data_IF_586876270097
#
_entry.id   IF_586876270097
#
_cell.length_a   1.000
_cell.length_b   1.000
_cell.length_c   1.000
_cell.angle_alpha   90.00
_cell.angle_beta   90.00
_cell.angle_gamma   90.00
#
_symmetry.space_group_name_H-M   'P 1'
#
loop_
_entity.id
_entity.type
_entity.pdbx_description
1 polymer ?
#
# COMPACT_ATOMS: atom_id res chain seq x y z
N UNK A 1 37.29 19.44 4.62
CA UNK A 1 37.26 21.04 5.04
C UNK A 1 36.44 21.44 5.63
N UNK A 2 35.75 21.18 6.71
CA UNK A 2 34.23 21.58 7.52
C UNK A 2 34.30 21.25 8.68
N UNK A 3 34.09 21.67 9.83
CA UNK A 3 33.84 22.16 11.36
C UNK A 3 35.50 21.64 12.03
N UNK A 4 36.11 23.11 12.04
CA UNK A 4 36.89 23.67 13.44
C UNK A 4 36.17 25.52 13.84
N UNK A 5 34.94 25.62 13.17
CA UNK A 5 34.86 27.20 13.81
C UNK A 5 34.11 26.51 15.31
N UNK A 6 33.04 25.98 15.76
CA UNK A 6 31.96 25.88 16.49
C UNK A 6 32.86 25.91 17.86
N UNK A 7 34.19 24.73 17.63
CA UNK A 7 34.78 24.64 19.38
C UNK A 7 35.26 25.57 19.67
N UNK A 8 35.76 26.44 18.66
CA UNK A 8 36.56 27.73 19.75
C UNK A 8 35.39 28.96 20.36
N UNK A 9 34.42 28.92 19.72
CA UNK A 9 33.36 30.04 20.16
C UNK A 9 32.70 29.95 21.60
N UNK A 10 32.31 28.73 21.60
CA UNK A 10 31.92 28.02 23.06
C UNK A 10 32.62 27.48 24.25
N UNK A 11 34.36 27.67 23.86
CA UNK A 11 35.53 28.27 24.92
C UNK A 11 35.36 29.46 25.36
N UNK A 12 35.72 30.45 24.38
CA UNK A 12 35.70 31.84 24.20
C UNK A 12 34.46 32.04 25.93
N UNK A 13 33.34 31.93 25.16
CA UNK A 13 31.87 32.11 26.05
C UNK A 13 31.96 31.53 27.58
N UNK A 14 32.17 30.62 27.78
CA UNK A 14 32.39 29.68 28.96
C UNK A 14 34.16 30.58 29.62
N UNK A 15 35.40 31.21 29.38
CA UNK A 15 36.14 31.81 30.16
C UNK A 15 35.99 33.56 30.32
N UNK A 16 34.84 34.63 29.38
CA UNK A 16 34.38 35.56 29.95
C UNK A 16 32.93 35.20 30.94
N UNK A 17 32.58 34.16 31.49
CA UNK A 17 31.53 34.20 32.72
C UNK A 17 33.19 33.70 33.57
N UNK A 18 33.49 32.85 33.89
CA UNK A 18 34.60 32.79 34.65
C UNK A 18 35.13 34.34 35.39
N UNK A 19 35.39 34.98 34.19
CA UNK A 19 36.57 36.12 34.78
C UNK A 19 35.22 36.99 35.34
N UNK A 20 33.98 37.24 34.36
CA UNK A 20 33.41 37.88 35.39
C UNK A 20 32.54 37.83 36.93
N UNK A 21 32.66 36.68 37.05
CA UNK A 21 32.34 36.27 38.83
C UNK A 21 33.41 36.12 39.56
N UNK A 22 35.15 36.15 39.27
CA UNK A 22 36.03 36.37 40.00
C UNK A 22 36.18 37.61 40.20
N UNK A 23 35.52 38.73 39.30
CA UNK A 23 36.11 40.23 39.57
C UNK A 23 34.78 40.30 40.67
N UNK A 24 33.83 40.16 40.35
CA UNK A 24 32.53 40.54 41.05
C UNK A 24 33.13 39.66 42.75
N UNK A 25 33.81 38.71 42.79
CA UNK A 25 34.20 38.44 44.47
C UNK A 25 35.04 39.15 44.52
N UNK A 26 35.97 39.80 43.66
CA UNK A 26 36.88 40.47 44.23
C UNK A 26 36.42 41.88 45.01
N UNK A 27 35.84 42.43 44.37
CA UNK A 27 34.70 43.51 44.81
C UNK A 27 34.34 43.36 45.69
N UNK A 28 33.38 42.43 46.13
CA UNK A 28 32.55 42.43 46.91
C UNK A 28 33.75 42.16 48.01
N UNK A 29 35.13 41.70 48.42
CA UNK A 29 36.53 41.33 49.56
C UNK A 29 36.21 42.81 49.96
N UNK A 30 36.66 43.93 48.86
CA UNK A 30 37.14 45.27 48.85
C UNK A 30 36.12 45.96 49.99
N UNK A 31 34.71 45.59 49.18
CA UNK A 31 33.87 45.97 50.26
C UNK A 31 33.77 45.79 51.63
N UNK A 32 33.79 44.97 51.87
CA UNK A 32 34.02 44.10 52.76
C UNK A 32 35.07 44.39 54.09
N UNK A 33 36.11 44.99 53.53
CA UNK A 33 37.38 45.25 53.89
C UNK A 33 36.72 46.63 54.69
N UNK A 34 36.31 47.82 53.36
CA UNK A 34 35.68 49.08 53.91
C UNK A 34 34.74 49.01 55.19
N UNK A 35 33.63 48.47 55.42
CA UNK A 35 32.54 48.08 55.93
C UNK A 35 33.09 47.89 57.51
N UNK A 36 34.51 47.48 57.72
CA UNK A 36 35.11 47.42 59.24
C UNK A 36 34.99 48.45 59.77
N UNK A 37 34.96 49.86 59.12
CA UNK A 37 35.32 51.08 59.77
C UNK A 37 34.06 51.85 59.59
N UNK A 38 32.87 51.47 59.83
CA UNK A 38 31.38 51.70 59.92
C UNK A 38 30.84 51.51 60.78
N UNK A 39 29.58 52.77 61.36
CA UNK A 39 28.91 52.36 62.11
C UNK A 39 27.83 51.09 62.22
N UNK A 40 27.29 50.67 63.73
CA UNK A 40 26.88 49.36 63.46
C UNK A 40 25.60 49.78 62.46
N UNK A 41 24.48 50.75 62.66
CA UNK A 41 23.54 50.39 61.77
C UNK A 41 23.27 50.58 60.48
N UNK A 42 24.87 50.78 60.15
CA UNK A 42 24.80 50.66 58.26
C UNK A 42 25.50 49.37 57.89
N UNK A 43 26.18 48.93 59.06
CA UNK A 43 26.72 47.02 58.89
C UNK A 43 25.04 46.30 58.41
N UNK A 44 24.06 46.53 59.33
CA UNK A 44 22.89 45.72 59.24
C UNK A 44 22.07 45.95 57.81
N UNK A 45 22.41 46.82 57.05
CA UNK A 45 21.64 47.40 56.00
C UNK A 45 22.59 46.58 54.97
N UNK A 46 24.04 46.91 54.92
CA UNK A 46 24.66 46.31 54.12
C UNK A 46 24.91 44.71 54.11
N UNK A 47 24.33 44.10 54.81
CA UNK A 47 24.58 42.37 55.33
C UNK A 47 23.19 42.31 54.84
N UNK A 48 22.32 42.85 54.57
CA UNK A 48 20.91 42.40 53.81
C UNK A 48 20.77 42.75 52.84
N UNK A 49 21.62 43.66 51.90
CA UNK A 49 21.46 43.93 50.56
C UNK A 49 22.64 42.73 49.62
N UNK A 50 23.78 42.28 50.27
CA UNK A 50 24.60 41.49 50.22
C UNK A 50 23.65 39.68 50.44
N UNK A 51 22.59 39.72 50.97
CA UNK A 51 21.94 38.54 51.01
C UNK A 51 21.12 38.47 50.40
N UNK A 52 20.49 39.33 49.58
CA UNK A 52 19.14 39.58 49.04
C UNK A 52 19.95 39.66 47.53
N UNK A 53 21.33 39.77 46.99
CA UNK A 53 21.79 39.39 45.68
C UNK A 53 22.09 38.03 45.64
N UNK A 54 22.40 37.12 46.50
CA UNK A 54 23.33 36.02 47.15
C UNK A 54 22.00 35.14 46.57
N UNK A 55 21.00 35.90 47.07
CA UNK A 55 19.87 34.72 47.11
C UNK A 55 19.07 34.95 45.70
N UNK A 56 19.34 36.04 44.76
CA UNK A 56 18.78 36.13 43.37
C UNK A 56 19.73 35.24 42.34
N UNK A 57 21.06 35.38 42.74
CA UNK A 57 21.78 34.81 42.27
C UNK A 57 21.91 33.11 42.59
N UNK A 58 21.20 32.67 43.75
CA UNK A 58 20.95 31.09 43.24
C UNK A 58 19.86 30.50 42.96
N UNK A 59 18.94 31.49 43.06
CA UNK A 59 17.19 31.20 42.13
C UNK A 59 18.52 31.69 40.65
N UNK A 60 18.77 32.32 40.15
CA UNK A 60 19.41 32.20 38.68
C UNK A 60 19.33 31.08 38.34
N UNK A 61 20.52 30.44 39.17
CA UNK A 61 21.25 29.35 39.42
C UNK A 61 20.33 28.16 39.31
N UNK A 62 19.27 27.60 39.67
CA UNK A 62 18.63 26.58 39.66
C UNK A 62 17.72 27.07 38.98
N UNK A 63 16.95 27.70 38.21
CA UNK A 63 16.53 28.46 36.69
C UNK A 63 16.99 27.42 35.88
N UNK A 64 18.44 28.32 35.76
CA UNK A 64 18.86 27.70 34.63
C UNK A 64 20.00 26.39 34.30
N UNK A 65 19.62 25.21 35.64
CA UNK A 65 20.01 24.43 35.74
C UNK A 65 18.46 23.33 35.43
N UNK A 66 17.61 24.09 36.13
CA UNK A 66 15.85 23.17 36.05
C UNK A 66 16.16 22.97 34.23
N UNK A 67 15.92 24.52 33.58
CA UNK A 67 15.91 24.65 32.50
C UNK A 67 16.58 23.62 31.52
N UNK A 68 17.85 23.34 32.08
CA UNK A 68 19.12 22.87 31.09
C UNK A 68 18.63 21.48 31.47
N UNK A 69 17.96 21.02 32.19
CA UNK A 69 17.46 19.53 32.40
C UNK A 69 16.47 19.43 31.68
N UNK A 70 15.17 19.96 31.86
CA UNK A 70 13.96 20.11 31.32
C UNK A 70 14.34 19.64 29.55
N UNK A 71 15.25 20.46 28.59
CA UNK A 71 15.51 20.69 27.58
C UNK A 71 16.13 19.31 27.33
N UNK A 72 17.28 18.47 28.33
CA UNK A 72 17.76 17.47 28.10
C UNK A 72 16.98 15.89 28.52
N UNK A 73 15.87 16.58 28.96
CA UNK A 73 15.42 15.68 29.43
C UNK A 73 13.70 15.59 27.89
N UNK A 74 13.38 16.76 27.53
CA UNK A 74 12.52 17.25 26.59
C UNK A 74 13.72 16.24 25.10
N UNK A 75 14.36 16.51 24.46
CA UNK A 75 15.11 15.63 23.88
C UNK A 75 14.95 14.48 23.82
N UNK A 76 15.87 13.79 25.31
CA UNK A 76 15.52 12.16 25.42
C UNK A 76 14.18 11.57 25.08
N UNK A 77 13.04 12.36 25.40
CA UNK A 77 12.23 11.93 25.57
C UNK A 77 11.65 11.75 23.50
N UNK A 78 12.37 12.82 23.16
CA UNK A 78 11.53 12.68 21.64
C UNK A 78 12.72 11.50 20.76
N UNK A 79 13.65 11.57 21.24
CA UNK A 79 14.42 10.45 20.89
C UNK A 79 14.17 9.03 20.98
N UNK A 80 13.80 8.95 22.10
CA UNK A 80 12.90 7.38 22.70
C UNK A 80 11.34 7.42 21.57
N UNK A 81 10.62 8.38 21.48
CA UNK A 81 9.57 8.54 20.81
C UNK A 81 10.14 7.86 19.16
N UNK A 82 10.81 8.92 18.36
CA UNK A 82 11.51 8.44 17.19
C UNK A 82 11.86 6.89 17.20
N UNK A 83 12.68 6.90 18.08
CA UNK A 83 13.07 5.05 18.19
C UNK A 83 12.13 4.62 18.23
N UNK A 84 10.84 4.41 19.37
CA UNK A 84 9.50 3.81 18.73
C UNK A 84 8.63 3.70 17.67
N UNK A 85 8.61 4.51 17.02
CA UNK A 85 8.14 4.46 15.69
C UNK A 85 8.99 3.86 15.06
N UNK A 86 10.24 3.99 14.17
CA UNK A 86 10.69 2.88 14.12
C UNK A 86 10.93 1.62 13.99
N UNK A 87 10.81 1.27 15.58
CA UNK A 87 10.63 0.00 15.54
C UNK A 87 9.35 -0.77 15.49
N UNK A 88 8.26 0.28 15.96
CA UNK A 88 6.85 -0.33 14.89
C UNK A 88 6.64 -0.19 13.49
N UNK A 89 7.36 0.72 12.91
CA UNK A 89 7.57 0.35 11.42
C UNK A 89 8.05 -0.90 11.44
N UNK A 90 8.91 -1.26 11.44
CA UNK A 90 9.60 -2.77 11.36
C UNK A 90 8.43 -3.55 11.44
N UNK A 91 8.10 -3.49 12.90
CA UNK A 91 6.77 -4.72 13.12
C UNK A 91 6.12 -4.67 12.10
N UNK A 92 5.33 -3.43 11.55
CA UNK A 92 4.57 -3.52 10.51
C UNK A 92 4.92 -3.99 9.51
N UNK A 93 6.18 -3.94 8.76
CA UNK A 93 6.96 -4.16 7.45
C UNK A 93 7.43 -5.83 7.71
N UNK A 94 7.75 -6.45 9.17
CA UNK A 94 7.84 -7.59 9.12
C UNK A 94 6.41 -8.41 8.99
N UNK A 95 5.72 -8.17 9.28
CA UNK A 95 4.05 -9.10 9.54
C UNK A 95 3.81 -9.12 7.92
N UNK A 96 3.65 -7.43 7.35
CA UNK A 96 3.09 -7.31 5.72
C UNK A 96 4.35 -8.28 4.65
N UNK A 97 5.44 -8.30 5.10
CA UNK A 97 6.52 -9.48 3.78
C UNK A 97 6.72 -10.52 4.45
N UNK A 98 6.03 -11.01 5.82
CA UNK A 98 6.13 -12.08 5.94
C UNK A 98 4.63 -13.21 5.49
N UNK A 99 4.72 -14.09 5.09
CA UNK A 99 4.10 -15.30 3.91
C UNK A 99 3.94 -16.31 5.37
N UNK A 100 2.66 -17.23 5.46
CA UNK A 100 3.32 -18.07 5.96
C UNK A 100 2.31 -19.41 6.27
N UNK A 101 3.65 -20.33 5.69
CA UNK A 101 2.95 -21.38 5.13
C UNK A 101 3.27 -22.54 5.79
N UNK A 102 2.57 -23.31 5.00
CA UNK A 102 2.65 -25.28 6.09
C UNK A 102 3.51 -25.93 5.38
N UNK A 103 4.34 -26.44 6.27
CA UNK A 103 5.55 -27.43 5.83
C UNK A 103 4.93 -28.91 5.84
N UNK A 104 5.91 -29.59 5.29
CA UNK A 104 5.16 -31.23 4.97
C UNK A 104 4.53 -31.94 6.49
N UNK A 105 5.09 -31.45 7.27
CA UNK A 105 4.72 -31.88 8.73
C UNK A 105 3.27 -30.66 9.24
N UNK A 106 2.68 -30.19 8.79
CA UNK A 106 1.57 -29.18 8.98
C UNK A 106 2.05 -27.82 9.97
N UNK A 107 3.15 -28.13 10.42
CA UNK A 107 4.05 -26.98 11.02
C UNK A 107 3.70 -25.47 10.00
N UNK A 108 3.17 -24.17 10.76
CA UNK A 108 3.75 -23.00 10.27
C UNK A 108 5.12 -22.44 10.29
N UNK A 109 5.53 -22.24 9.08
CA UNK A 109 6.42 -21.66 8.77
C UNK A 109 6.68 -20.35 8.33
N UNK A 110 6.93 -19.28 8.49
CA UNK A 110 7.20 -18.06 8.28
C UNK A 110 8.12 -17.66 6.97
N UNK A 111 7.81 -17.91 5.50
CA UNK A 111 8.22 -16.69 4.82
C UNK A 111 8.46 -15.89 4.66
N UNK A 112 9.82 -14.99 3.93
CA UNK A 112 10.32 -13.85 3.88
C UNK A 112 9.85 -13.62 2.34
N UNK A 113 8.47 -12.99 2.15
CA UNK A 113 8.15 -12.61 0.67
C UNK A 113 9.13 -11.02 0.69
N UNK A 114 9.89 -11.44 -0.71
CA UNK A 114 10.78 -9.59 -0.84
C UNK A 114 9.62 -9.00 -1.59
N UNK A 115 9.85 -7.27 -1.58
CA UNK A 115 9.34 -6.93 -2.20
C UNK A 115 8.89 -6.27 -3.15
N UNK A 116 9.86 -6.86 -4.37
CA UNK A 116 9.45 -7.03 -5.64
C UNK A 116 8.69 -8.45 -5.67
N UNK A 117 8.20 -9.55 -5.22
CA UNK A 117 7.30 -10.57 -5.07
C UNK A 117 6.03 -10.00 -5.08
N UNK A 118 5.81 -9.37 -3.63
CA UNK A 118 4.36 -8.35 -3.43
C UNK A 118 4.18 -7.18 -4.66
N UNK A 119 5.41 -6.70 -5.10
CA UNK A 119 4.95 -5.97 -6.96
C UNK A 119 4.20 -6.95 -7.40
N UNK A 120 5.21 -7.80 -7.79
CA UNK A 120 4.97 -8.76 -9.33
C UNK A 120 3.61 -9.63 -8.82
N UNK A 121 3.45 -9.93 -7.72
CA UNK A 121 2.13 -10.19 -7.38
C UNK A 121 0.82 -9.58 -7.37
N UNK A 122 0.91 -8.13 -6.97
CA UNK A 122 -0.17 -7.19 -7.16
C UNK A 122 -0.06 -6.36 -8.72
N UNK A 123 1.03 -6.58 -9.33
CA UNK A 123 0.79 -6.64 -10.77
C UNK A 123 -0.12 -7.87 -11.67
N UNK A 124 0.45 -9.41 -11.51
CA UNK A 124 -0.93 -10.13 -11.61
C UNK A 124 -2.15 -10.00 -11.35
N UNK A 125 -2.42 -9.96 -9.83
CA UNK A 125 -3.45 -9.68 -9.31
C UNK A 125 -4.21 -8.81 -10.38
N UNK A 126 -3.92 -7.99 -10.78
CA UNK A 126 -4.65 -6.87 -11.88
C UNK A 126 -4.65 -7.49 -13.00
N UNK A 127 -4.36 -7.70 -13.84
CA UNK A 127 -4.50 -8.75 -15.06
C UNK A 127 -5.61 -10.49 -14.66
N UNK A 128 -5.60 -11.18 -13.43
CA UNK A 128 -5.70 -11.75 -13.17
C UNK A 128 -7.35 -11.70 -12.90
N UNK A 129 -7.92 -10.56 -11.65
CA UNK A 129 -8.92 -9.36 -11.77
C UNK A 129 -9.60 -9.51 -13.14
N UNK A 130 -8.92 -8.64 -13.78
CA UNK A 130 -9.41 -8.66 -15.72
C UNK A 130 -10.10 -9.57 -15.91
N UNK A 131 -9.49 -10.34 -16.29
CA UNK A 131 -9.57 -12.38 -16.45
C UNK A 131 -11.13 -13.17 -15.93
N UNK A 132 -11.28 -12.86 -14.81
CA UNK A 132 -11.86 -13.06 -13.73
C UNK A 132 -13.59 -12.43 -14.29
N UNK A 133 -13.33 -10.78 -14.82
CA UNK A 133 -14.50 -10.17 -15.16
C UNK A 133 -14.93 -10.59 -16.63
N UNK A 134 -14.13 -11.19 -17.53
CA UNK A 134 -14.00 -11.97 -18.71
C UNK A 134 -14.69 -12.80 -18.78
N UNK A 135 -14.38 -13.87 -17.53
CA UNK A 135 -14.67 -15.17 -17.47
C UNK A 135 -16.11 -15.38 -17.42
N UNK A 136 -16.75 -14.09 -16.13
CA UNK A 136 -18.21 -13.84 -15.63
C UNK A 136 -19.24 -13.70 -16.84
N UNK A 137 -18.24 -13.08 -17.39
CA UNK A 137 -19.32 -12.66 -19.09
C UNK A 137 -19.66 -13.82 -19.82
N UNK A 138 -18.51 -14.57 -19.88
CA UNK A 138 -18.33 -15.71 -20.58
C UNK A 138 -19.21 -16.62 -20.01
N UNK A 139 -19.65 -16.92 -18.68
CA UNK A 139 -20.52 -17.73 -17.76
C UNK A 139 -21.35 -17.60 -18.15
N UNK A 140 -22.09 -16.32 -18.34
CA UNK A 140 -22.91 -15.79 -18.40
C UNK A 140 -24.04 -15.92 -19.88
N UNK A 141 -22.72 -16.06 -21.13
CA UNK A 141 -22.76 -16.48 -22.26
C UNK A 141 -23.20 -17.78 -22.24
N UNK A 142 -22.81 -18.61 -21.78
CA UNK A 142 -22.71 -20.07 -21.57
C UNK A 142 -24.03 -20.34 -21.34
N UNK A 143 -24.78 -19.68 -20.04
CA UNK A 143 -25.64 -20.07 -19.76
C UNK A 143 -26.96 -19.90 -20.83
N UNK A 144 -26.79 -18.69 -21.20
CA UNK A 144 -27.96 -18.69 -22.54
C UNK A 144 -27.87 -19.34 -23.52
N UNK A 145 -26.48 -19.71 -24.41
CA UNK A 145 -26.37 -20.83 -25.26
C UNK A 145 -27.33 -22.42 -24.56
N UNK A 146 -27.16 -22.39 -22.92
CA UNK A 146 -27.26 -23.71 -22.56
C UNK A 146 -29.04 -23.63 -22.83
N UNK A 147 -29.71 -22.57 -22.34
CA UNK A 147 -31.03 -22.21 -22.35
C UNK A 147 -31.50 -22.37 -23.47
N UNK A 148 -30.80 -21.96 -24.80
CA UNK A 148 -31.18 -22.07 -26.13
C UNK A 148 -31.69 -23.65 -26.52
N UNK A 149 -29.87 -23.96 -26.08
CA UNK A 149 -30.04 -25.68 -26.62
C UNK A 149 -31.27 -26.33 -26.21
N UNK A 150 -31.67 -25.58 -24.94
CA UNK A 150 -32.89 -27.04 -24.44
C UNK A 150 -33.97 -26.81 -24.86
N UNK A 151 -34.25 -25.76 -25.52
CA UNK A 151 -35.82 -25.22 -26.92
C UNK A 151 -36.61 -25.17 -25.40
N UNK A 152 -36.57 -24.82 -24.21
CA UNK A 152 -37.76 -25.01 -23.43
C UNK A 152 -37.93 -23.57 -23.65
N UNK A 153 -37.62 -22.41 -23.94
CA UNK A 153 -37.81 -21.20 -24.37
C UNK A 153 -38.24 -20.71 -25.21
N UNK A 154 -39.05 -19.49 -26.05
CA UNK A 154 -38.58 -19.28 -27.12
C UNK A 154 -37.99 -18.59 -27.64
N UNK A 155 -36.54 -18.75 -28.48
CA UNK A 155 -36.15 -17.88 -28.91
C UNK A 155 -35.73 -16.71 -28.80
N UNK A 156 -37.29 -16.08 -29.50
CA UNK A 156 -37.25 -14.94 -29.58
C UNK A 156 -37.19 -14.04 -28.54
N UNK A 157 -36.89 -14.50 -26.95
CA UNK A 157 -37.31 -14.11 -25.99
C UNK A 157 -35.62 -14.05 -25.46
N UNK A 158 -34.93 -14.97 -26.15
CA UNK A 158 -33.50 -14.80 -25.41
C UNK A 158 -32.70 -13.71 -26.04
N UNK A 159 -33.32 -13.47 -27.52
CA UNK A 159 -32.08 -12.19 -28.42
C UNK A 159 -32.07 -11.49 -27.94
N UNK A 160 -33.02 -10.68 -26.96
CA UNK A 160 -32.28 -9.54 -26.36
C UNK A 160 -31.49 -9.65 -25.62
N UNK A 161 -31.55 -10.31 -24.84
CA UNK A 161 -30.37 -11.02 -23.26
C UNK A 161 -29.02 -11.22 -24.01
N UNK A 162 -29.02 -11.86 -25.08
CA UNK A 162 -27.67 -11.58 -26.31
C UNK A 162 -26.99 -10.22 -26.04
N UNK A 163 -28.23 -9.01 -27.02
CA UNK A 163 -27.88 -7.82 -26.92
C UNK A 163 -27.35 -7.26 -25.85
N UNK A 164 -28.25 -7.40 -24.91
CA UNK A 164 -28.15 -6.45 -23.54
C UNK A 164 -26.89 -7.21 -22.75
N UNK A 165 -25.70 -8.27 -23.44
CA UNK A 165 -24.81 -8.58 -22.58
C UNK A 165 -23.33 -7.88 -23.58
N UNK A 166 -23.64 -6.95 -24.62
CA UNK A 166 -22.96 -6.08 -25.64
C UNK A 166 -22.82 -4.98 -24.81
N UNK A 167 -23.42 -4.36 -23.83
CA UNK A 167 -23.15 -3.25 -22.95
C UNK A 167 -21.92 -3.63 -22.08
N UNK A 168 -22.17 -4.97 -21.64
CA UNK A 168 -21.35 -5.94 -20.71
C UNK A 168 -19.88 -5.50 -21.43
N UNK A 169 -19.49 -5.97 -22.10
CA UNK A 169 -18.80 -6.00 -23.38
C UNK A 169 -18.18 -4.20 -23.75
N UNK A 170 -19.56 -3.99 -23.74
CA UNK A 170 -18.65 -2.21 -24.22
C UNK A 170 -17.52 -1.98 -22.70
N UNK A 171 -18.32 -1.82 -21.50
CA UNK A 171 -17.75 -1.58 -20.21
C UNK A 171 -16.36 -2.47 -20.08
N UNK A 172 -16.69 -3.50 -20.01
CA UNK A 172 -15.16 -4.44 -20.63
C UNK A 172 -14.24 -3.98 -21.03
N UNK A 173 -14.54 -3.73 -22.53
CA UNK A 173 -13.90 -3.07 -23.47
C UNK A 173 -13.08 -2.05 -23.14
N UNK A 174 -14.08 -0.97 -22.48
CA UNK A 174 -13.46 0.14 -22.04
C UNK A 174 -12.38 0.03 -21.02
N UNK A 175 -12.43 -0.59 -19.98
CA UNK A 175 -11.73 -1.05 -18.38
C UNK A 175 -11.05 -1.77 -18.97
N UNK A 176 -10.54 -2.43 -19.84
CA UNK A 176 -9.45 -3.20 -20.51
C UNK A 176 -8.55 -2.36 -20.94
N UNK A 177 -9.49 -1.74 -21.70
CA UNK A 177 -8.11 -0.84 -22.60
C UNK A 177 -7.51 0.33 -21.40
N UNK A 178 -8.08 0.46 -20.45
CA UNK A 178 -7.70 1.95 -19.50
C UNK A 178 -6.60 0.90 -18.50
N UNK A 179 -6.56 0.04 -18.82
CA UNK A 179 -5.27 -1.08 -17.61
C UNK A 179 -4.66 -0.74 -17.70
N UNK A 180 -3.63 -0.18 -16.79
CA UNK A 180 -2.35 -0.19 -16.85
C UNK A 180 -1.17 -1.55 -16.46
N UNK A 181 -0.70 -2.12 -17.09
CA UNK A 181 0.10 -3.13 -16.77
C UNK A 181 0.85 -3.02 -17.11
N UNK A 182 1.89 -4.00 -16.38
CA UNK A 182 3.56 -3.90 -16.58
C UNK A 182 3.71 -4.39 -18.16
N UNK A 183 5.07 -3.90 -18.80
CA UNK A 183 5.22 -4.78 -19.93
C UNK A 183 4.78 -5.99 -20.28
N UNK A 184 5.67 -7.18 -18.99
CA UNK A 184 5.53 -8.71 -18.74
C UNK A 184 3.86 -9.09 -19.05
N UNK A 185 2.76 -8.44 -18.63
CA UNK A 185 1.18 -8.80 -18.55
C UNK A 185 0.82 -7.91 -20.09
N UNK A 186 1.41 -7.37 -20.93
CA UNK A 186 0.89 -6.78 -22.22
C UNK A 186 -0.34 -7.30 -23.21
N UNK A 187 1.03 -8.36 -23.16
CA UNK A 187 0.57 -9.57 -24.42
C UNK A 187 -0.91 -10.53 -23.89
N UNK A 188 -1.54 -10.57 -22.35
CA UNK A 188 -2.41 -10.94 -21.62
C UNK A 188 -2.88 -10.00 -21.83
N UNK A 189 -2.89 -8.55 -21.73
CA UNK A 189 -3.85 -7.41 -21.61
C UNK A 189 -4.51 -7.45 -23.36
N UNK A 190 -3.73 -7.27 -24.48
CA UNK A 190 -4.25 -6.98 -25.82
C UNK A 190 -4.56 -8.52 -26.36
N UNK A 191 -4.25 -9.70 -25.66
CA UNK A 191 -5.65 -10.82 -25.97
C UNK A 191 -6.72 -10.90 -25.73
N UNK A 192 -6.80 -10.61 -24.06
CA UNK A 192 -8.17 -9.86 -23.33
C UNK A 192 -9.39 -8.85 -24.33
N UNK A 193 -8.54 -8.25 -24.40
CA UNK A 193 -8.98 -6.75 -25.28
C UNK A 193 -9.44 -7.51 -26.58
N UNK A 194 -8.74 -7.97 -27.41
CA UNK A 194 -8.90 -9.03 -28.60
C UNK A 194 -10.32 -9.46 -28.57
N UNK A 195 -10.39 -10.55 -27.95
CA UNK A 195 -10.99 -11.52 -27.34
C UNK A 195 -12.95 -10.84 -27.28
N UNK A 196 -12.28 -9.83 -26.20
CA UNK A 196 -13.46 -9.00 -25.89
C UNK A 196 -14.21 -7.63 -27.09
N UNK A 197 -13.26 -7.97 -28.22
CA UNK A 197 -13.66 -7.06 -28.89
C UNK A 197 -14.20 -7.64 -30.45
N UNK A 198 -13.67 -8.88 -30.81
CA UNK A 198 -13.32 -9.46 -32.08
C UNK A 198 -14.20 -10.87 -32.12
N UNK A 199 -13.88 -11.56 -30.43
CA UNK A 199 -14.91 -12.68 -30.43
C UNK A 199 -15.80 -12.77 -29.98
N UNK A 200 -16.26 -12.17 -28.47
CA UNK A 200 -17.83 -12.39 -28.08
C UNK A 200 -18.44 -11.19 -28.71
N UNK A 201 -18.14 -10.28 -28.81
CA UNK A 201 -18.62 -9.15 -29.00
C UNK A 201 -19.33 -9.51 -30.55
N UNK A 202 -18.96 -10.14 -31.37
CA UNK A 202 -19.14 -10.57 -32.74
C UNK A 202 -19.96 -11.47 -32.63
N UNK A 203 -19.75 -12.70 -31.61
CA UNK A 203 -20.59 -14.03 -31.45
C UNK A 203 -22.01 -13.38 -30.94
N UNK A 204 -22.23 -12.61 -30.29
CA UNK A 204 -23.41 -11.98 -29.47
C UNK A 204 -24.12 -10.97 -30.37
N UNK A 205 -23.75 -10.39 -31.39
CA UNK A 205 -24.27 -10.00 -32.59
C UNK A 205 -24.52 -10.84 -33.28
N UNK A 206 -23.97 -11.52 -34.02
CA UNK A 206 -24.56 -12.96 -34.58
C UNK A 206 -25.34 -13.94 -33.89
N UNK A 207 -25.35 -14.19 -32.80
CA UNK A 207 -26.78 -14.99 -32.07
C UNK A 207 -27.95 -13.83 -32.17
N UNK A 208 -27.81 -12.80 -31.34
CA UNK A 208 -28.90 -12.02 -31.10
C UNK A 208 -29.89 -11.91 -32.77
N UNK A 209 -28.91 -11.62 -33.76
CA UNK A 209 -29.22 -11.28 -35.51
C UNK A 209 -29.37 -12.69 -35.44
N UNK A 210 -29.32 -13.67 -35.55
CA UNK A 210 -29.51 -15.43 -36.13
C UNK A 210 -30.93 -15.55 -35.48
N UNK A 211 -31.36 -15.38 -34.47
CA UNK A 211 -32.95 -15.69 -33.22
C UNK A 211 -33.33 -14.79 -33.92
N UNK A 212 -33.38 -13.51 -34.37
CA UNK A 212 -34.23 -12.38 -34.23
C UNK A 212 -34.84 -12.62 -35.79
N UNK A 213 -34.01 -12.93 -36.66
CA UNK A 213 -34.06 -12.72 -38.35
C UNK A 213 -34.27 -13.93 -38.87
N UNK A 214 -34.00 -14.65 -37.77
CA UNK A 214 -34.03 -16.56 -38.11
C UNK A 214 -33.68 -16.85 -39.54
N UNK A 215 -32.30 -16.56 -39.63
CA UNK A 215 -31.63 -16.37 -40.82
C UNK A 215 -30.12 -17.29 -40.60
N UNK A 216 -30.38 -18.58 -41.67
CA UNK A 216 -29.48 -19.58 -41.23
C UNK A 216 -27.93 -19.46 -41.61
N UNK A 217 -27.67 -18.21 -42.40
CA UNK A 217 -25.94 -18.26 -42.71
C UNK A 217 -25.67 -17.33 -41.25
N UNK A 218 -26.29 -15.99 -40.67
CA UNK A 218 -26.29 -15.86 -39.57
C UNK A 218 -25.86 -17.12 -38.33
N UNK A 219 -26.50 -17.92 -38.20
CA UNK A 219 -26.47 -18.89 -37.05
C UNK A 219 -25.30 -19.82 -37.52
N UNK A 220 -24.94 -20.30 -39.02
CA UNK A 220 -23.43 -20.72 -38.96
C UNK A 220 -22.48 -19.85 -38.80
N UNK A 221 -22.41 -18.69 -38.59
CA UNK A 221 -21.70 -17.85 -38.46
C UNK A 221 -21.12 -17.73 -37.22
N UNK A 222 -22.43 -17.78 -36.60
CA UNK A 222 -22.24 -17.61 -34.83
C UNK A 222 -21.88 -18.94 -34.37
N UNK A 223 -21.92 -20.12 -34.88
CA UNK A 223 -21.31 -21.23 -34.43
C UNK A 223 -19.80 -21.43 -34.31
N UNK A 224 -19.61 -20.91 -35.66
CA UNK A 224 -17.82 -20.77 -36.07
C UNK A 224 -17.14 -19.74 -34.82
N UNK A 225 -17.92 -18.57 -34.49
CA UNK A 225 -17.63 -17.33 -33.72
C UNK A 225 -17.59 -18.20 -32.45
N UNK A 226 -18.61 -18.92 -31.86
CA UNK A 226 -18.63 -19.89 -30.96
C UNK A 226 -16.90 -20.44 -30.36
N UNK A 227 -16.62 -21.14 -30.84
CA UNK A 227 -15.68 -21.97 -31.07
C UNK A 227 -14.48 -21.41 -31.29
N UNK A 228 -14.78 -20.00 -31.73
CA UNK A 228 -13.23 -18.92 -31.68
C UNK A 228 -13.23 -18.73 -30.20
N UNK A 229 -14.38 -18.02 -29.95
CA UNK A 229 -14.35 -17.61 -28.37
C UNK A 229 -13.83 -18.19 -27.39
N UNK A 230 -14.37 -19.81 -27.82
CA UNK A 230 -13.54 -20.85 -26.76
C UNK A 230 -12.23 -21.42 -26.93
N UNK A 231 -11.43 -20.98 -27.92
CA UNK A 231 -10.32 -21.31 -28.07
C UNK A 231 -9.07 -20.30 -28.00
N UNK A 232 -10.04 -19.14 -28.25
CA UNK A 232 -9.16 -18.00 -28.02
C UNK A 232 -8.74 -17.44 -26.13
N UNK A 233 -9.83 -17.37 -25.70
CA UNK A 233 -10.30 -17.64 -24.18
C UNK A 233 -9.00 -18.57 -23.34
N UNK A 234 -9.72 -20.08 -24.11
CA UNK A 234 -8.55 -21.09 -23.98
C UNK A 234 -7.08 -20.76 -23.51
N UNK A 235 -6.74 -20.03 -24.63
CA UNK A 235 -5.40 -19.63 -25.34
C UNK A 235 -4.91 -18.72 -23.93
N UNK A 236 -6.13 -17.44 -23.90
CA UNK A 236 -5.63 -16.58 -22.71
C UNK A 236 -5.11 -17.21 -21.34
N UNK A 237 -5.89 -17.89 -20.97
CA UNK A 237 -6.28 -18.83 -19.29
C UNK A 237 -5.21 -19.33 -19.65
N UNK A 238 -4.78 -20.34 -20.72
CA UNK A 238 -2.85 -20.93 -20.70
C UNK A 238 -1.78 -20.03 -20.67
N UNK A 239 -2.05 -18.41 -21.17
CA UNK A 239 -0.74 -17.90 -20.80
C UNK A 239 -0.98 -17.31 -20.01
N UNK A 240 -2.11 -16.87 -18.89
CA UNK A 240 -2.27 -16.33 -17.63
C UNK A 240 -1.70 -17.44 -16.39
N UNK A 241 -2.12 -18.61 -16.90
CA UNK A 241 -1.57 -19.95 -15.73
C UNK A 241 -0.33 -19.61 -15.65
N UNK A 242 0.87 -20.00 -16.97
CA UNK A 242 2.14 -19.72 -16.99
C UNK A 242 2.59 -19.03 -16.68
N UNK A 243 2.05 -17.79 -16.71
CA UNK A 243 2.30 -16.63 -15.77
C UNK A 243 2.80 -16.30 -13.97
N UNK A 244 1.38 -16.74 -13.99
CA UNK A 244 1.49 -17.04 -12.39
C UNK A 244 1.98 -18.48 -11.38
N UNK A 245 2.12 -19.65 -12.43
CA UNK A 245 3.19 -20.65 -11.36
C UNK A 245 4.38 -20.40 -11.18
N UNK A 246 5.11 -19.44 -11.24
CA UNK A 246 6.29 -19.09 -11.31
C UNK A 246 6.48 -17.82 -9.56
N UNK A 247 5.19 -17.08 -9.14
CA UNK A 247 5.11 -16.39 -8.55
C UNK A 247 4.34 -16.63 -7.11
N UNK A 248 5.10 -16.60 -6.43
CA UNK A 248 4.59 -16.79 -4.57
C UNK A 248 2.93 -16.65 -4.32
N UNK A 249 2.14 -17.29 -3.26
CA UNK A 249 0.80 -16.53 -3.05
C UNK A 249 0.10 -16.32 -4.22
N UNK A 250 0.29 -16.96 -4.92
CA UNK A 250 -0.88 -16.78 -6.33
C UNK A 250 -1.19 -18.29 -6.02
N UNK A 251 -2.86 -18.36 -5.48
CA UNK A 251 -3.71 -19.44 -6.06
C UNK A 251 -4.50 -19.60 -7.49
N UNK A 252 -3.90 -20.54 -8.15
CA UNK A 252 -4.22 -20.66 -9.70
C UNK A 252 -5.52 -21.74 -10.08
N UNK A 253 -5.60 -22.48 -8.65
CA UNK A 253 -6.89 -23.98 -8.34
C UNK A 253 -7.51 -23.63 -9.52
N UNK A 254 -8.52 -22.58 -9.41
CA UNK A 254 -10.04 -21.74 -10.03
C UNK A 254 -9.61 -22.41 -11.33
N UNK A 255 -8.52 -21.08 -11.75
CA UNK A 255 -8.06 -21.04 -12.92
C UNK A 255 -7.46 -22.26 -13.94
N UNK A 256 -6.84 -23.66 -13.37
CA UNK A 256 -6.78 -24.56 -13.99
C UNK A 256 -7.55 -25.68 -13.98
N UNK A 257 -8.53 -25.46 -12.96
CA UNK A 257 -9.56 -26.38 -13.01
C UNK A 257 -11.15 -26.17 -14.20
N UNK A 258 -10.96 -24.76 -14.32
CA UNK A 258 -12.23 -24.08 -14.89
C UNK A 258 -12.51 -24.82 -16.95
N UNK A 259 -13.41 -25.06 -16.70
CA UNK A 259 -13.68 -25.21 -18.36
C UNK A 259 -15.27 -24.87 -18.22
N UNK A 260 -15.18 -24.74 -19.75
CA UNK A 260 -17.38 -24.35 -20.00
C UNK A 260 -18.13 -25.23 -19.68
N UNK A 261 -17.84 -26.67 -20.00
CA UNK A 261 -18.65 -27.51 -19.94
C UNK A 261 -19.00 -28.23 -18.01
N UNK A 262 -17.51 -27.71 -17.04
CA UNK A 262 -17.51 -28.41 -16.07
C UNK A 262 -18.76 -27.16 -15.21
N UNK A 263 -18.54 -25.81 -15.60
CA UNK A 263 -18.88 -24.56 -15.52
C UNK A 263 -20.70 -24.63 -15.43
N UNK A 264 -21.01 -25.00 -16.72
CA UNK A 264 -22.36 -25.58 -17.21
C UNK A 264 -23.06 -26.40 -16.39
N UNK A 265 -22.16 -27.66 -16.55
CA UNK A 265 -22.78 -28.79 -15.53
C UNK A 265 -23.07 -28.75 -13.89
N UNK A 266 -22.23 -28.07 -13.18
CA UNK A 266 -22.19 -27.16 -11.62
C UNK A 266 -23.67 -26.56 -11.83
N UNK A 267 -24.08 -25.37 -12.90
CA UNK A 267 -25.29 -24.52 -12.53
C UNK A 267 -26.52 -25.39 -12.77
N UNK A 268 -26.26 -26.77 -13.60
CA UNK A 268 -27.77 -27.26 -13.89
C UNK A 268 -27.93 -28.54 -12.84
N UNK A 269 -27.34 -29.28 -12.59
CA UNK A 269 -27.19 -30.01 -11.17
C UNK A 269 -26.89 -29.68 -10.10
N UNK A 270 -26.81 -28.41 -9.74
CA UNK A 270 -26.88 -27.75 -8.27
C UNK A 270 -25.50 -28.16 -7.21
N UNK A 271 -24.53 -28.69 -8.00
CA UNK A 271 -23.53 -29.26 -7.05
C UNK A 271 -22.42 -28.66 -7.12
#
# INVERSE_FOLDING_TARGET
KRDMGDSHISFQRSRRIKNKTSVKLKRSKEKRLASIRREPAELEELYSEDSLEINELLQQRQEEKSQKHQKIFSNIMSGVLIAGCVYVSILIYGVMVTDYNYNENGEIVPEVVSVQDIKEEKAYDTILYQYLQCRSLYEEVLMLDYRLGKGEEDPLTLAPLYEEKLDTVSSLSIKTDALTVETKYSKVKDMLLSWIKNDIAVYLQNMSSAISQNNSETAQNALQDKDRVYSDFSLITQNLVAMGENLQGVDLTDVKQWTPEDYVDEQINGE
#
